data_IF_249665896666
#
_entry.id   IF_249665896666
#
_cell.length_a   1.000
_cell.length_b   1.000
_cell.length_c   1.000
_cell.angle_alpha   90.00
_cell.angle_beta   90.00
_cell.angle_gamma   90.00
#
_symmetry.space_group_name_H-M   'P 1'
#
loop_
_entity.id
_entity.type
_entity.pdbx_description
1 polymer ?
#
# COMPACT_ATOMS: atom_id res chain seq x y z
N UNK A 1 1.20 -35.76 0.15
CA UNK A 1 -0.24 -34.89 0.69
C UNK A 1 0.34 -34.31 2.42
N UNK A 2 1.73 -34.21 2.67
CA UNK A 2 1.89 -33.86 3.88
C UNK A 2 2.48 -32.52 4.09
N UNK A 3 2.37 -31.68 3.42
CA UNK A 3 2.39 -30.35 3.23
C UNK A 3 1.69 -29.16 3.64
N UNK A 4 0.75 -29.37 4.06
CA UNK A 4 -0.14 -28.95 4.54
C UNK A 4 -1.27 -28.55 5.87
N UNK A 5 -0.07 -29.30 6.53
CA UNK A 5 0.00 -29.23 8.10
C UNK A 5 0.28 -28.07 9.02
N UNK A 6 -0.18 -26.72 8.83
CA UNK A 6 0.26 -25.38 9.77
C UNK A 6 0.34 -24.07 8.37
N UNK A 7 -0.48 -24.47 7.22
CA UNK A 7 -0.16 -23.45 6.62
C UNK A 7 -1.81 -23.18 6.31
N UNK A 8 -1.82 -21.97 6.46
CA UNK A 8 -3.01 -20.80 6.51
C UNK A 8 -3.29 -19.58 5.91
N UNK A 9 -3.04 -18.98 4.12
CA UNK A 9 -3.26 -17.77 4.04
C UNK A 9 -3.97 -17.12 3.79
N UNK A 10 -4.20 -15.97 4.24
CA UNK A 10 -5.04 -14.88 3.68
C UNK A 10 -4.84 -13.99 3.06
N UNK A 11 -5.71 -13.51 1.84
CA UNK A 11 -5.15 -12.80 0.82
C UNK A 11 -5.76 -10.98 1.36
N UNK A 12 -5.19 -10.40 2.02
CA UNK A 12 -5.19 -8.96 2.23
C UNK A 12 -5.51 -8.10 0.98
N UNK A 13 -6.15 -7.71 0.91
CA UNK A 13 -6.62 -6.89 -0.42
C UNK A 13 -7.50 -5.21 0.10
N UNK A 14 -6.91 -3.73 -0.13
CA UNK A 14 -7.26 -2.65 0.44
C UNK A 14 -7.36 -2.16 -1.08
N UNK A 15 -8.76 -1.76 -1.25
CA UNK A 15 -9.32 -0.63 -2.41
C UNK A 15 -10.85 0.67 -1.63
N UNK A 16 -10.14 1.52 -2.63
CA UNK A 16 -10.67 2.78 -2.55
C UNK A 16 -11.27 3.12 -4.04
N UNK A 17 -12.85 3.29 -3.98
CA UNK A 17 -13.39 3.66 -5.12
C UNK A 17 -12.63 3.42 -6.39
N UNK A 18 -12.62 2.03 -6.53
CA UNK A 18 -11.97 1.20 -7.60
C UNK A 18 -12.74 0.24 -7.95
N UNK A 19 -14.10 -0.08 -8.18
CA UNK A 19 -14.52 -1.37 -8.53
C UNK A 19 -14.18 -2.65 -9.71
N UNK A 20 -13.96 -1.84 -10.39
CA UNK A 20 -13.27 -2.59 -12.06
C UNK A 20 -11.57 -3.46 -11.67
N UNK A 21 -10.98 -2.36 -10.81
CA UNK A 21 -9.77 -2.81 -10.31
C UNK A 21 -9.66 -3.93 -9.42
N UNK A 22 -10.84 -4.01 -8.33
CA UNK A 22 -10.95 -4.78 -7.47
C UNK A 22 -11.43 -5.97 -7.90
N UNK A 23 -12.53 -5.71 -9.14
CA UNK A 23 -12.76 -6.77 -9.62
C UNK A 23 -11.91 -7.71 -10.34
N UNK A 24 -10.70 -7.46 -10.82
CA UNK A 24 -9.70 -8.09 -11.59
C UNK A 24 -8.59 -8.36 -11.26
N UNK A 25 -8.41 -7.99 -9.78
CA UNK A 25 -7.41 -8.62 -8.59
C UNK A 25 -8.26 -9.63 -8.07
N UNK A 26 -9.45 -9.57 -7.52
CA UNK A 26 -10.01 -10.47 -6.96
C UNK A 26 -10.36 -12.32 -8.33
N UNK A 27 -10.45 -11.73 -9.38
CA UNK A 27 -10.30 -12.90 -10.23
C UNK A 27 -8.79 -13.93 -10.82
N UNK A 28 -8.49 -12.42 -10.48
CA UNK A 28 -6.53 -12.84 -10.14
C UNK A 28 -6.29 -14.17 -9.13
N UNK A 29 -6.69 -13.39 -8.19
CA UNK A 29 -6.27 -14.59 -6.84
C UNK A 29 -7.18 -15.39 -7.02
N UNK A 30 -8.70 -15.77 -7.11
CA UNK A 30 -9.61 -16.71 -7.70
C UNK A 30 -8.52 -18.04 -9.13
N UNK A 31 -7.83 -17.41 -9.85
CA UNK A 31 -7.13 -18.11 -10.91
C UNK A 31 -5.38 -18.56 -10.16
N UNK A 32 -5.39 -17.89 -9.24
CA UNK A 32 -4.12 -19.00 -8.40
C UNK A 32 -4.22 -20.60 -8.88
N UNK A 33 -3.24 -21.43 -8.93
CA UNK A 33 -2.82 -22.74 -8.50
C UNK A 33 -2.93 -22.87 -7.41
N UNK A 34 -2.60 -22.37 -6.26
CA UNK A 34 -2.89 -22.34 -4.95
C UNK A 34 -3.22 -21.08 -4.18
N UNK A 35 -4.79 -21.60 -4.34
CA UNK A 35 -5.91 -20.53 -4.09
C UNK A 35 -5.63 -20.12 -2.22
N UNK A 36 -5.40 -18.68 -1.75
CA UNK A 36 -5.66 -18.53 0.05
C UNK A 36 -7.06 -19.30 0.49
N UNK A 37 -6.63 -19.40 1.59
CA UNK A 37 -7.96 -19.99 2.78
C UNK A 37 -8.88 -19.00 2.56
N UNK A 38 -8.77 -17.69 2.50
CA UNK A 38 -9.65 -16.59 3.18
C UNK A 38 -9.23 -15.40 1.93
N UNK A 39 -10.21 -14.48 1.58
CA UNK A 39 -9.80 -13.38 0.72
C UNK A 39 -10.41 -12.13 2.25
N UNK A 40 -9.29 -11.46 2.02
CA UNK A 40 -10.42 -10.33 3.47
C UNK A 40 -9.88 -8.92 2.43
N UNK A 41 -11.49 -8.09 2.12
CA UNK A 41 -10.69 -6.88 1.18
C UNK A 41 -11.68 -5.70 2.37
N UNK A 42 -10.74 -4.70 2.46
CA UNK A 42 -10.52 -3.48 3.03
C UNK A 42 -11.35 -2.50 2.33
N UNK A 43 -12.63 -2.21 2.76
CA UNK A 43 -13.57 -0.93 1.30
C UNK A 43 -13.19 -0.02 2.40
N UNK A 44 -11.86 0.89 2.44
CA UNK A 44 -11.40 2.09 2.97
C UNK A 44 -12.70 3.80 2.23
N UNK A 45 -13.70 3.51 2.63
CA UNK A 45 -14.43 4.50 2.44
C UNK A 45 -14.80 4.57 1.31
N UNK A 46 -15.23 3.89 0.49
CA UNK A 46 -15.40 3.79 -1.15
C UNK A 46 -16.94 4.20 -1.44
N UNK A 47 -17.45 5.38 -2.62
CA UNK A 47 -18.20 6.03 -2.43
C UNK A 47 -18.78 5.25 -4.28
N UNK A 48 -19.71 4.75 -4.14
CA UNK A 48 -21.16 3.70 -3.43
C UNK A 48 -19.66 2.68 -2.90
N UNK A 49 -20.16 2.19 -1.32
CA UNK A 49 -19.70 1.30 -0.87
C UNK A 49 -19.57 -0.15 -2.01
N UNK A 50 -18.74 -0.30 -1.07
CA UNK A 50 -18.26 -2.34 -1.97
C UNK A 50 -19.01 -2.72 -1.33
N UNK A 51 -20.11 -3.43 -2.47
CA UNK A 51 -21.12 -4.70 -2.45
C UNK A 51 -20.66 -6.07 -2.52
N UNK A 52 -20.52 -6.56 -1.17
CA UNK A 52 -19.91 -7.83 -1.54
C UNK A 52 -20.64 -9.01 -1.55
N UNK A 53 -21.60 -8.44 -1.98
CA UNK A 53 -22.85 -9.56 -2.86
C UNK A 53 -22.85 -9.58 -4.06
N UNK A 54 -21.82 -8.44 -5.25
CA UNK A 54 -21.63 -8.31 -6.20
C UNK A 54 -20.52 -8.92 -6.88
N UNK A 55 -19.41 -8.89 -5.65
CA UNK A 55 -18.00 -9.70 -5.56
C UNK A 55 -17.89 -11.01 -6.39
N UNK A 56 -17.84 -11.28 -7.38
CA UNK A 56 -17.51 -13.03 -8.26
C UNK A 56 -16.06 -13.28 -7.53
N UNK A 57 -16.61 -14.27 -6.29
CA UNK A 57 -14.85 -14.88 -5.78
C UNK A 57 -15.38 -16.36 -5.92
N UNK A 58 -14.90 -17.50 -6.42
CA UNK A 58 -14.91 -18.73 -6.68
C UNK A 58 -14.27 -19.49 -5.54
N UNK A 59 -13.16 -18.90 -5.06
CA UNK A 59 -12.07 -19.90 -4.67
C UNK A 59 -12.40 -19.43 -2.91
N UNK A 60 -12.40 -20.21 -1.83
CA UNK A 60 -12.58 -19.85 -0.84
C UNK A 60 -13.73 -19.02 0.21
N UNK A 61 -13.34 -18.43 0.99
CA UNK A 61 -13.74 -17.67 2.25
C UNK A 61 -13.72 -15.97 1.45
N UNK A 62 -14.93 -15.14 1.02
CA UNK A 62 -14.55 -14.12 0.80
C UNK A 62 -15.26 -13.08 1.90
N UNK A 63 -14.09 -12.15 2.60
CA UNK A 63 -14.79 -10.68 3.23
C UNK A 63 -14.66 -9.48 3.49
N UNK A 64 -15.73 -9.09 3.34
CA UNK A 64 -15.39 -7.45 3.04
C UNK A 64 -15.84 -6.74 4.45
N UNK A 65 -14.82 -5.76 4.62
CA UNK A 65 -14.96 -4.98 6.03
C UNK A 65 -15.19 -3.50 5.29
N UNK A 66 -16.02 -2.56 5.68
CA UNK A 66 -15.31 -1.15 5.62
C UNK A 66 -14.92 0.17 6.87
N UNK A 67 -14.29 0.67 5.90
CA UNK A 67 -13.85 1.95 7.20
C UNK A 67 -14.71 2.86 7.00
N UNK A 68 -14.94 3.56 7.79
CA UNK A 68 -16.06 4.65 8.08
C UNK A 68 -15.51 6.16 7.35
N UNK A 69 -14.14 5.72 7.54
CA UNK A 69 -13.47 7.09 6.97
C UNK A 69 -12.09 6.51 6.64
N UNK A 70 -11.84 7.28 5.15
CA UNK A 70 -10.88 7.03 4.67
C UNK A 70 -9.51 7.29 5.05
N UNK A 71 -8.40 5.97 5.96
CA UNK A 71 -7.54 6.52 6.54
C UNK A 71 -6.19 6.72 6.01
N UNK A 72 -6.55 6.59 4.25
CA UNK A 72 -5.30 6.30 3.26
C UNK A 72 -5.12 5.24 3.04
N UNK A 73 -3.78 4.62 2.48
CA UNK A 73 -2.96 3.06 2.58
C UNK A 73 -3.01 2.82 3.89
N UNK A 74 -1.90 3.87 5.03
CA UNK A 74 -1.77 3.72 6.00
C UNK A 74 -2.63 3.07 7.05
N UNK A 75 -3.71 3.60 7.07
CA UNK A 75 -4.67 3.49 7.54
C UNK A 75 -5.62 2.02 7.44
N UNK A 76 -5.81 2.26 6.01
CA UNK A 76 -6.26 0.72 5.28
C UNK A 76 -5.42 -0.53 5.56
N UNK A 77 -4.45 -0.70 6.06
CA UNK A 77 -3.06 -1.61 5.50
C UNK A 77 -3.09 -2.00 7.27
N UNK A 78 -3.21 -0.98 8.50
CA UNK A 78 -2.98 -1.12 10.05
C UNK A 78 -5.07 -1.79 9.76
N UNK A 79 -5.94 -1.41 9.14
CA UNK A 79 -7.16 -2.68 9.81
C UNK A 79 -7.00 -4.20 9.31
N UNK A 80 -6.14 -4.40 7.90
CA UNK A 80 -5.99 -5.35 7.45
C UNK A 80 -4.96 -5.96 7.97
N UNK A 81 -3.97 -5.60 8.48
CA UNK A 81 -3.01 -6.40 9.57
C UNK A 81 -3.73 -6.38 11.01
N UNK A 82 -4.27 -5.73 11.22
CA UNK A 82 -5.24 -5.75 12.12
C UNK A 82 -5.81 -7.38 12.55
N UNK A 83 -7.09 -7.37 11.52
CA UNK A 83 -7.63 -7.93 11.06
C UNK A 83 -7.08 -9.93 11.11
N UNK A 84 -5.45 -9.84 10.36
CA UNK A 84 -4.87 -11.20 10.46
C UNK A 84 -4.53 -11.36 11.57
N UNK A 85 -3.69 -10.71 12.74
CA UNK A 85 -3.43 -10.67 13.41
C UNK A 85 -4.50 -10.87 15.08
N UNK A 86 -5.75 -11.13 14.39
CA UNK A 86 -6.97 -11.23 15.05
C UNK A 86 -7.61 -12.47 14.76
N UNK A 87 -7.20 -13.01 13.82
CA UNK A 87 -7.55 -14.69 13.18
C UNK A 87 -6.28 -15.53 13.26
N UNK A 88 -6.37 -16.85 12.94
CA UNK A 88 -5.29 -17.68 13.12
C UNK A 88 -4.30 -18.05 11.35
N UNK A 89 -4.93 -17.51 10.52
CA UNK A 89 -3.61 -16.93 9.59
C UNK A 89 -2.39 -17.19 10.13
N UNK A 90 -1.71 -17.84 9.40
CA UNK A 90 -0.31 -18.01 9.22
C UNK A 90 0.26 -17.08 8.82
N UNK A 91 -0.35 -16.90 7.26
CA UNK A 91 0.61 -16.08 6.51
C UNK A 91 -0.72 -14.95 6.04
N UNK A 92 0.04 -13.66 5.49
CA UNK A 92 -1.01 -12.77 4.60
C UNK A 92 -0.71 -12.47 3.24
N UNK A 93 -1.11 -12.57 2.09
CA UNK A 93 -0.84 -12.02 1.07
C UNK A 93 -1.04 -10.86 0.69
N UNK A 94 -0.65 -9.92 0.79
CA UNK A 94 -1.05 -8.19 0.95
C UNK A 94 -0.86 -7.66 -0.61
N UNK A 95 -1.73 -7.06 -0.86
CA UNK A 95 -1.63 -6.00 -1.99
C UNK A 95 -2.75 -4.84 -2.41
N UNK A 96 -2.88 -4.22 -3.11
CA UNK A 96 -3.52 -3.17 -3.45
C UNK A 96 -4.59 -3.58 -4.77
N UNK A 97 -5.69 -3.03 -4.43
CA UNK A 97 -6.55 -3.27 -5.57
C UNK A 97 -6.67 -3.18 -7.08
N UNK A 98 -5.38 -3.12 -7.27
CA UNK A 98 -5.01 -2.50 -8.74
C UNK A 98 -3.58 -3.47 -9.22
N UNK A 99 -3.64 -4.49 -8.51
CA UNK A 99 -2.36 -5.82 -8.54
C UNK A 99 -3.34 -6.77 -8.97
N UNK A 100 -2.30 -7.77 -10.27
CA UNK A 100 -3.09 -8.64 -10.80
C UNK A 100 -2.13 -9.60 -10.60
N UNK A 101 -2.18 -10.50 -9.96
CA UNK A 101 -0.98 -11.61 -9.83
C UNK A 101 -0.95 -12.91 -10.43
N UNK A 102 0.07 -13.29 -11.62
CA UNK A 102 0.19 -14.62 -12.76
C UNK A 102 0.25 -15.72 -11.43
N UNK A 103 -1.01 -16.94 -12.38
CA UNK A 103 -1.29 -17.99 -11.56
C UNK A 103 -0.28 -18.81 -10.73
N UNK A 104 0.57 -18.57 -10.91
CA UNK A 104 1.71 -19.33 -9.78
C UNK A 104 2.71 -18.34 -8.95
N UNK A 105 1.65 -17.40 -8.59
CA UNK A 105 2.34 -16.15 -7.77
C UNK A 105 2.55 -16.44 -6.53
N UNK A 106 1.58 -16.92 -5.90
CA UNK A 106 0.87 -17.46 -4.35
C UNK A 106 2.06 -18.21 -4.25
N UNK A 107 2.11 -19.49 -5.28
CA UNK A 107 2.71 -20.93 -5.39
C UNK A 107 4.63 -20.16 -4.82
N UNK A 108 4.44 -19.93 -5.24
CA UNK A 108 6.24 -19.46 -5.72
C UNK A 108 7.03 -18.71 -4.73
N UNK A 109 5.60 -17.54 -4.53
CA UNK A 109 6.16 -17.20 -3.15
C UNK A 109 6.23 -17.52 -1.56
N UNK A 110 5.38 -18.68 -1.78
CA UNK A 110 5.23 -19.64 -0.60
C UNK A 110 6.68 -20.46 -0.34
N UNK A 111 7.06 -21.49 -1.59
CA UNK A 111 7.99 -21.69 -1.78
C UNK A 111 9.59 -21.08 -1.53
N UNK A 112 9.07 -19.94 -1.63
CA UNK A 112 10.31 -19.53 -1.48
C UNK A 112 10.47 -18.85 0.18
N UNK A 113 9.02 -18.65 0.84
CA UNK A 113 9.44 -18.50 2.37
C UNK A 113 9.67 -20.01 3.02
N UNK A 114 8.64 -20.91 2.40
CA UNK A 114 8.95 -21.89 3.58
C UNK A 114 10.67 -22.83 3.57
N UNK A 115 11.74 -22.08 2.11
CA UNK A 115 12.53 -22.74 2.52
C UNK A 115 13.25 -22.13 3.65
N UNK A 116 13.05 -21.03 4.56
CA UNK A 116 14.23 -20.58 5.44
C UNK A 116 12.80 -19.69 6.20
N UNK A 117 12.86 -20.01 7.44
CA UNK A 117 12.09 -19.62 8.47
C UNK A 117 12.63 -17.96 8.45
N UNK A 118 13.48 -17.57 8.27
CA UNK A 118 13.81 -16.07 8.42
C UNK A 118 13.05 -15.02 7.06
N UNK A 119 13.28 -16.02 6.14
CA UNK A 119 12.78 -15.77 4.80
C UNK A 119 11.01 -15.26 4.32
N UNK A 120 10.35 -15.34 5.18
CA UNK A 120 8.81 -15.13 5.29
C UNK A 120 8.87 -13.89 4.91
N UNK A 121 9.34 -12.98 4.54
CA UNK A 121 9.03 -11.92 3.97
C UNK A 121 9.54 -11.89 2.45
N UNK A 122 8.74 -12.00 1.70
CA UNK A 122 8.95 -12.25 0.22
C UNK A 122 8.29 -11.77 -0.65
N UNK A 123 8.57 -10.92 -1.86
CA UNK A 123 8.10 -9.97 -2.79
C UNK A 123 8.03 -10.73 -4.28
N UNK A 124 7.16 -10.50 -5.27
CA UNK A 124 7.26 -10.67 -6.45
C UNK A 124 8.06 -9.45 -7.10
N UNK A 125 8.44 -10.01 -8.47
CA UNK A 125 8.56 -8.68 -9.36
C UNK A 125 7.01 -8.06 -10.02
N UNK A 126 6.96 -7.09 -10.10
CA UNK A 126 6.01 -6.13 -10.53
C UNK A 126 6.18 -5.40 -11.94
N UNK A 127 5.68 -6.30 -13.00
CA UNK A 127 5.18 -5.28 -14.42
C UNK A 127 4.44 -4.04 -14.47
N UNK A 128 5.27 -3.01 -14.75
CA UNK A 128 3.89 -1.82 -14.86
C UNK A 128 3.88 -1.53 -16.16
N UNK A 129 2.19 -0.78 -16.51
CA UNK A 129 1.75 -0.74 -17.51
C UNK A 129 2.46 -0.04 -18.80
N UNK A 130 4.43 0.19 -18.34
CA UNK A 130 5.08 0.92 -19.55
C UNK A 130 6.13 -0.05 -19.75
N UNK A 131 5.68 -1.68 -19.10
CA UNK A 131 6.68 -2.54 -19.29
C UNK A 131 7.59 -2.56 -18.47
N UNK A 132 8.07 -2.02 -18.19
CA UNK A 132 9.31 -1.60 -17.11
C UNK A 132 8.63 -2.95 -15.52
N UNK A 133 9.83 -3.21 -15.11
CA UNK A 133 10.14 -4.15 -13.88
C UNK A 133 10.34 -3.16 -12.86
N UNK A 134 9.49 -3.64 -11.58
CA UNK A 134 9.67 -2.56 -10.41
C UNK A 134 10.17 -4.20 -9.59
N UNK A 135 11.33 -3.90 -8.60
CA UNK A 135 11.58 -4.86 -7.62
C UNK A 135 11.95 -4.22 -6.23
N UNK A 136 10.49 -3.56 -5.84
CA UNK A 136 10.64 -2.90 -4.85
C UNK A 136 9.82 -3.10 -3.37
N UNK A 137 9.91 -2.89 -2.26
CA UNK A 137 9.21 -2.77 -1.23
C UNK A 137 7.57 -1.88 -1.40
N UNK A 138 6.48 -2.57 -1.50
CA UNK A 138 5.30 -1.57 -1.83
C UNK A 138 4.24 -2.86 -1.35
N UNK A 139 2.82 -2.14 -1.23
CA UNK A 139 1.58 -3.11 -1.44
C UNK A 139 1.15 -3.93 -2.47
N UNK A 140 2.34 -4.46 -3.23
CA UNK A 140 2.25 -4.92 -4.58
C UNK A 140 2.15 -6.71 -4.40
N UNK A 141 1.35 -7.36 -3.78
CA UNK A 141 1.28 -8.65 -3.37
C UNK A 141 2.91 -9.59 -2.91
N UNK A 142 3.46 -8.96 -1.87
CA UNK A 142 4.35 -9.62 -0.80
C UNK A 142 3.51 -10.61 -0.11
N UNK A 143 4.14 -11.73 0.45
CA UNK A 143 4.10 -12.70 1.16
C UNK A 143 4.64 -12.70 2.91
N UNK A 144 3.80 -12.48 3.83
CA UNK A 144 4.01 -12.33 4.94
C UNK A 144 3.84 -12.59 6.17
N UNK A 145 4.76 -13.39 7.02
CA UNK A 145 4.89 -14.34 8.14
C UNK A 145 3.90 -13.15 9.16
N UNK A 146 2.67 -14.21 10.01
CA UNK A 146 2.12 -13.71 11.47
C UNK A 146 3.42 -13.10 12.17
N UNK A 147 4.65 -13.82 12.52
CA UNK A 147 5.56 -13.53 13.60
C UNK A 147 6.05 -12.25 12.92
N UNK A 148 6.68 -11.55 11.98
CA UNK A 148 6.83 -10.57 11.38
C UNK A 148 6.27 -9.74 11.90
N UNK A 149 4.62 -9.57 11.45
CA UNK A 149 3.91 -8.61 11.92
C UNK A 149 3.15 -8.35 13.75
N UNK A 150 3.61 -9.34 14.22
CA UNK A 150 3.71 -9.68 15.60
C UNK A 150 5.16 -8.84 16.29
N UNK A 151 6.17 -9.14 15.53
CA UNK A 151 7.23 -8.33 15.78
C UNK A 151 7.42 -7.06 16.09
N UNK A 152 7.16 -6.38 14.64
CA UNK A 152 7.14 -4.94 13.96
C UNK A 152 5.96 -4.12 14.26
N UNK A 153 4.25 -4.67 14.42
CA UNK A 153 3.75 -4.24 14.75
C UNK A 153 2.86 -3.80 13.67
N UNK A 154 2.20 -2.85 13.68
CA UNK A 154 1.43 -2.27 12.45
C UNK A 154 2.14 -1.24 11.73
N UNK A 155 1.64 -0.58 10.33
CA UNK A 155 2.12 0.53 9.80
C UNK A 155 1.35 1.55 10.47
N UNK A 156 2.20 2.24 10.01
CA UNK A 156 2.42 4.14 11.33
C UNK A 156 0.80 4.89 10.15
N UNK A 157 -0.53 4.43 10.90
CA UNK A 157 -1.32 5.31 10.26
C UNK A 157 -1.26 6.57 10.38
N UNK A 158 -0.40 7.34 10.88
CA UNK A 158 -0.49 8.95 10.94
C UNK A 158 0.38 9.48 9.85
N UNK A 159 1.11 8.39 8.91
CA UNK A 159 1.26 8.84 7.48
C UNK A 159 0.51 8.89 6.69
N UNK A 160 -0.79 8.62 7.00
CA UNK A 160 -1.78 8.55 5.76
C UNK A 160 -1.66 8.27 4.39
N UNK A 161 -1.08 8.60 3.60
CA UNK A 161 -0.31 8.59 2.36
C UNK A 161 0.56 9.03 1.88
N UNK A 162 1.75 7.82 1.28
CA UNK A 162 3.29 8.26 1.16
C UNK A 162 4.20 8.05 2.07
N UNK A 163 4.94 6.99 1.42
CA UNK A 163 6.03 7.00 2.54
C UNK A 163 5.98 5.23 3.51
N UNK A 164 4.63 5.20 3.44
CA UNK A 164 4.25 4.01 4.50
C UNK A 164 4.43 3.35 4.17
N UNK A 165 4.85 2.47 3.13
CA UNK A 165 5.27 1.21 2.49
C UNK A 165 6.57 1.36 2.75
N UNK A 166 7.59 2.17 1.81
CA UNK A 166 8.79 2.05 2.37
C UNK A 166 9.46 2.32 3.75
N UNK A 167 8.33 2.99 4.47
CA UNK A 167 8.51 2.90 6.10
C UNK A 167 8.54 1.38 6.83
N UNK A 168 7.37 1.06 6.40
CA UNK A 168 6.83 -0.63 6.59
C UNK A 168 7.91 -1.71 6.05
N UNK A 169 7.62 -1.87 4.74
CA UNK A 169 8.24 -2.69 3.92
C UNK A 169 9.84 -2.54 3.91
N UNK A 170 10.52 -1.39 3.56
CA UNK A 170 12.16 -1.53 3.24
C UNK A 170 12.75 -0.53 4.30
N UNK A 171 12.24 -0.37 5.83
CA UNK A 171 12.80 -0.05 6.58
C UNK A 171 12.59 -0.72 8.45
N UNK A 172 11.44 -0.23 8.69
CA UNK A 172 11.42 -1.24 9.99
C UNK A 172 11.24 -3.05 10.26
N UNK A 173 10.65 -3.55 8.75
CA UNK A 173 11.00 -5.05 8.80
C UNK A 173 12.11 -5.47 8.87
N UNK A 174 12.83 -4.70 7.92
CA UNK A 174 14.63 -5.12 7.71
C UNK A 174 15.38 -4.69 9.00
N UNK A 175 15.16 -4.12 9.34
CA UNK A 175 15.60 -3.36 10.87
C UNK A 175 15.53 -4.04 11.84
N UNK A 176 14.08 -4.59 11.64
CA UNK A 176 14.10 -5.55 13.12
C UNK A 176 14.39 -7.14 12.62
N UNK A 177 15.20 -7.47 11.71
CA UNK A 177 16.11 -8.52 11.00
C UNK A 177 15.67 -9.57 10.43
N UNK A 178 14.24 -9.38 9.84
CA UNK A 178 13.57 -9.56 8.91
C UNK A 178 13.94 -9.23 7.30
N UNK A 179 14.86 -9.86 6.55
CA UNK A 179 15.46 -9.15 5.33
C UNK A 179 14.35 -9.19 4.10
N UNK A 180 14.08 -8.29 3.41
CA UNK A 180 12.90 -8.61 2.25
C UNK A 180 13.52 -9.79 0.98
N UNK A 181 12.95 -10.24 0.51
CA UNK A 181 13.04 -11.61 -0.51
C UNK A 181 12.52 -11.19 -1.53
N UNK A 182 13.17 -10.95 -2.76
CA UNK A 182 12.84 -10.91 -3.68
C UNK A 182 13.07 -11.80 -4.94
N UNK A 183 11.68 -12.38 -5.25
CA UNK A 183 11.41 -13.66 -6.38
C UNK A 183 11.03 -13.64 -7.44
N UNK A 184 12.22 -13.50 -8.53
CA UNK A 184 12.02 -13.29 -9.67
C UNK A 184 11.07 -14.26 -10.61
N UNK A 185 10.80 -15.31 -9.94
CA UNK A 185 9.90 -15.83 -10.24
C UNK A 185 8.77 -15.75 -10.30
N UNK A 186 7.98 -15.10 -9.18
CA UNK A 186 6.90 -14.68 -9.06
C UNK A 186 6.52 -13.04 -9.23
N UNK A 187 5.00 -13.03 -10.15
CA UNK A 187 4.74 -11.86 -11.09
C UNK A 187 3.46 -11.36 -10.72
N UNK A 188 3.79 -10.28 -10.59
CA UNK A 188 2.37 -9.42 -10.53
C UNK A 188 2.18 -8.30 -11.66
N UNK A 189 0.99 -7.95 -12.04
CA UNK A 189 1.29 -6.61 -13.02
C UNK A 189 0.30 -5.85 -12.36
N UNK A 190 0.68 -4.62 -12.14
CA UNK A 190 0.69 -3.20 -11.63
C UNK A 190 -0.38 -2.39 -12.88
N UNK A 191 -1.93 -2.94 -12.79
CA UNK A 191 -2.85 -2.47 -13.71
C UNK A 191 -3.08 -0.75 -13.30
N UNK A 192 -2.05 -0.23 -12.61
CA UNK A 192 -2.49 1.60 -12.18
C UNK A 192 -2.75 1.93 -13.38
N UNK A 193 -4.34 2.60 -13.44
CA UNK A 193 -4.86 3.86 -14.45
C UNK A 193 -4.00 5.31 -14.21
N UNK A 194 -3.07 5.05 -15.05
CA UNK A 194 -2.13 6.10 -14.51
C UNK A 194 -3.16 7.64 -15.77
N UNK A 195 -3.67 7.93 -14.93
CA UNK A 195 -4.71 9.13 -15.08
C UNK A 195 -3.89 9.95 -15.87
N UNK A 196 -4.12 10.73 -16.99
CA UNK A 196 -3.17 11.93 -17.14
C UNK A 196 -3.82 13.34 -16.87
N UNK A 197 -2.58 14.26 -16.67
CA UNK A 197 -2.99 15.41 -15.86
C UNK A 197 -2.59 15.65 -14.86
N UNK A 198 -2.77 17.08 -14.18
CA UNK A 198 -2.31 17.38 -13.07
C UNK A 198 -2.36 16.54 -11.47
N UNK A 199 -1.08 16.47 -11.14
CA UNK A 199 -1.45 15.86 -9.76
C UNK A 199 -2.03 17.07 -8.44
N UNK A 200 -2.71 15.77 -8.21
CA UNK A 200 -3.95 16.59 -7.19
C UNK A 200 -2.62 17.55 -5.69
N UNK A 201 -3.02 18.66 -5.91
CA UNK A 201 -2.03 19.09 -4.82
C UNK A 201 -1.67 18.48 -3.02
N UNK A 202 -3.21 18.45 -2.68
CA UNK A 202 -2.81 17.49 -1.10
C UNK A 202 -1.58 16.52 -1.45
N UNK A 203 -1.52 15.53 -2.75
CA UNK A 203 -0.25 14.15 -3.00
C UNK A 203 1.30 15.14 -2.98
N UNK A 204 1.31 16.49 -3.08
CA UNK A 204 2.52 16.90 -2.75
C UNK A 204 2.70 17.48 -1.72
N UNK A 205 1.86 17.59 -0.79
CA UNK A 205 1.73 18.09 0.82
C UNK A 205 2.34 16.43 1.43
N UNK A 206 1.53 15.70 1.22
CA UNK A 206 1.93 14.34 1.83
C UNK A 206 3.33 13.74 1.30
N UNK A 207 3.68 13.76 0.06
CA UNK A 207 5.29 13.18 -0.49
C UNK A 207 5.89 14.51 0.62
N UNK A 208 6.11 15.65 0.78
CA UNK A 208 7.24 16.52 1.12
C UNK A 208 7.33 16.15 2.36
N UNK A 209 6.06 15.94 3.44
CA UNK A 209 5.73 16.11 4.80
C UNK A 209 6.25 14.36 5.56
N UNK A 210 6.10 13.37 4.49
CA UNK A 210 6.13 12.00 5.27
C UNK A 210 7.59 11.67 4.86
N UNK A 211 8.01 12.03 3.41
CA UNK A 211 9.56 11.80 3.21
C UNK A 211 10.42 12.48 4.25
N UNK A 212 10.32 14.03 4.18
CA UNK A 212 10.65 14.37 5.43
C UNK A 212 10.85 14.09 6.71
N UNK A 213 9.77 14.33 6.97
CA UNK A 213 9.57 12.55 8.51
C UNK A 213 10.12 11.60 8.51
N UNK A 214 10.53 10.75 7.66
CA UNK A 214 10.78 9.57 7.40
C UNK A 214 12.41 9.85 7.05
N UNK A 215 13.05 10.22 6.69
CA UNK A 215 14.26 10.68 6.57
C UNK A 215 14.67 11.42 7.62
N UNK A 216 14.23 12.24 8.56
CA UNK A 216 15.12 13.01 9.35
C UNK A 216 14.55 12.46 11.05
N UNK A 217 13.68 11.88 11.17
CA UNK A 217 13.12 10.61 12.60
C UNK A 217 12.99 9.46 12.56
N UNK A 218 12.68 9.19 10.99
CA UNK A 218 12.64 7.64 11.30
C UNK A 218 14.52 6.84 10.91
N UNK A 219 15.13 7.34 10.07
CA UNK A 219 16.21 7.12 9.39
C UNK A 219 17.43 7.41 9.85
N UNK A 220 17.00 8.64 10.02
CA UNK A 220 18.31 9.69 10.79
C UNK A 220 19.11 9.69 9.88
N UNK A 221 18.67 9.64 8.51
CA UNK A 221 19.70 9.84 6.92
C UNK A 221 19.31 10.78 5.73
N UNK A 222 19.47 12.29 6.30
CA UNK A 222 18.91 13.35 5.91
C UNK A 222 19.61 13.44 4.12
N UNK A 223 21.17 12.80 4.04
CA UNK A 223 21.93 13.00 3.04
C UNK A 223 21.43 12.99 1.61
N UNK A 224 20.39 11.84 0.96
CA UNK A 224 19.70 11.96 -0.38
C UNK A 224 18.13 12.59 -0.23
N UNK A 225 17.99 13.35 0.48
CA UNK A 225 16.64 14.03 0.88
C UNK A 225 16.44 15.08 -0.16
N UNK A 226 17.99 16.05 -0.39
CA UNK A 226 17.81 17.19 -1.02
C UNK A 226 17.43 16.94 -2.69
N UNK A 227 18.01 16.07 -3.43
CA UNK A 227 17.30 15.80 -4.47
C UNK A 227 16.34 15.56 -4.60
N UNK A 228 15.45 14.70 -3.47
CA UNK A 228 13.92 14.37 -3.72
C UNK A 228 13.26 15.53 -3.17
N UNK A 229 13.37 15.94 -2.92
CA UNK A 229 13.23 17.65 -2.94
C UNK A 229 12.68 18.65 -3.98
N UNK A 230 14.15 18.56 -4.76
CA UNK A 230 14.20 19.31 -5.40
C UNK A 230 13.53 18.62 -6.77
N UNK A 231 13.49 17.33 -6.82
CA UNK A 231 12.69 16.54 -8.20
C UNK A 231 11.07 16.64 -8.08
N UNK A 232 10.79 16.97 -6.42
CA UNK A 232 9.21 17.27 -5.86
C UNK A 232 8.99 18.56 -6.57
N UNK A 233 9.80 19.75 -6.29
CA UNK A 233 9.41 21.25 -6.70
C UNK A 233 9.77 21.46 -8.17
N UNK A 234 10.89 20.67 -9.09
CA UNK A 234 10.49 20.80 -9.92
C UNK A 234 9.37 20.36 -11.19
N UNK A 235 8.85 19.29 -10.33
CA UNK A 235 7.79 18.46 -10.67
C UNK A 235 6.05 19.45 -11.33
N UNK A 236 6.35 20.31 -9.66
CA UNK A 236 5.39 21.25 -9.28
C UNK A 236 5.30 22.10 -10.59
N UNK A 237 6.60 22.78 -10.66
CA UNK A 237 7.13 23.86 -11.65
C UNK A 237 6.85 23.43 -13.16
N UNK A 238 7.51 22.03 -13.54
CA UNK A 238 7.56 22.05 -14.87
C UNK A 238 6.72 20.98 -15.67
N UNK A 239 5.79 20.56 -14.88
CA UNK A 239 5.15 19.30 -15.11
C UNK A 239 3.16 19.76 -14.68
N UNK A 240 3.12 20.60 -13.79
CA UNK A 240 1.93 20.88 -13.16
C UNK A 240 1.29 21.63 -14.87
N UNK A 241 0.26 22.05 -14.76
CA UNK A 241 -0.20 22.94 -15.99
C UNK A 241 -1.42 23.82 -15.04
N UNK A 242 -1.64 23.53 -13.49
CA UNK A 242 -2.57 24.71 -13.29
C UNK A 242 -2.08 24.65 -11.59
N UNK A 243 -2.41 25.25 -11.06
CA UNK A 243 -2.31 25.48 -9.27
C UNK A 243 -0.93 24.95 -8.86
N UNK A 244 0.35 25.55 -9.76
CA UNK A 244 1.67 25.43 -9.23
C UNK A 244 2.13 26.37 -7.96
N UNK A 245 1.09 27.72 -7.54
CA UNK A 245 1.74 28.25 -6.54
C UNK A 245 1.16 27.57 -5.70
N UNK A 246 -0.33 26.97 -5.81
CA UNK A 246 -0.75 26.11 -4.86
C UNK A 246 0.24 24.94 -4.56
N UNK A 247 0.71 23.90 -4.82
CA UNK A 247 1.72 22.88 -5.36
C UNK A 247 2.97 23.10 -3.86
N UNK A 248 3.76 24.24 -4.66
CA UNK A 248 4.79 25.00 -3.81
C UNK A 248 4.55 24.82 -2.98
N UNK A 249 2.87 25.88 -2.19
CA UNK A 249 2.57 26.32 -1.07
C UNK A 249 2.14 24.82 -0.53
N UNK A 250 2.21 23.93 -0.68
CA UNK A 250 1.76 22.24 -0.05
C UNK A 250 2.99 21.84 -0.03
N UNK A 251 4.12 21.80 -0.30
CA UNK A 251 5.20 21.90 -0.16
C UNK A 251 5.89 22.33 0.45
N UNK A 252 5.90 23.46 0.87
CA UNK A 252 6.14 23.98 1.84
C UNK A 252 5.92 24.01 3.49
N UNK A 253 4.59 23.73 3.45
CA UNK A 253 3.62 23.21 4.38
C UNK A 253 3.92 21.84 5.09
N UNK A 254 4.03 21.14 4.01
CA UNK A 254 4.32 19.69 4.22
C UNK A 254 5.39 19.38 4.82
N UNK A 255 6.86 20.02 3.99
CA UNK A 255 7.90 20.37 4.84
C UNK A 255 8.08 21.06 6.08
N UNK A 256 7.09 22.19 6.89
CA UNK A 256 7.37 22.11 7.66
C UNK A 256 5.89 21.18 8.80
N UNK A 257 5.21 20.35 8.45
CA UNK A 257 4.99 19.64 9.28
C UNK A 257 5.70 18.64 9.30
N UNK A 258 6.42 17.71 8.17
CA UNK A 258 6.88 16.43 8.54
C UNK A 258 8.27 17.13 9.35
N UNK A 259 9.07 18.46 9.41
CA UNK A 259 10.11 18.57 10.43
C UNK A 259 10.04 18.71 12.02
N UNK A 260 8.09 19.22 11.97
CA UNK A 260 8.27 19.26 13.50
C UNK A 260 7.06 18.21 13.79
N UNK A 261 7.15 16.55 13.06
CA UNK A 261 6.24 15.66 13.47
C UNK A 261 4.70 15.92 13.59
N UNK A 262 4.04 16.70 12.48
CA UNK A 262 2.57 17.01 12.39
C UNK A 262 1.89 15.94 11.84
N UNK A 263 1.95 15.12 11.89
CA UNK A 263 1.10 13.88 11.41
C UNK A 263 -0.13 13.92 11.55
N UNK A 264 -0.74 12.73 10.47
CA UNK A 264 -2.53 12.60 10.56
C UNK A 264 -2.97 13.23 9.24
N UNK A 265 -4.03 12.93 9.59
CA UNK A 265 -4.70 13.20 8.20
C UNK A 265 -5.27 14.48 7.85
N UNK A 266 -4.59 15.83 7.43
CA UNK A 266 -5.14 17.27 7.21
C UNK A 266 -5.63 17.33 5.60
N UNK A 267 -6.11 16.65 4.73
CA UNK A 267 -6.77 16.63 3.94
C UNK A 267 -7.65 15.48 3.44
N UNK A 268 -9.17 15.89 3.44
CA UNK A 268 -10.22 14.50 3.81
C UNK A 268 -10.28 14.01 2.01
N UNK A 269 -9.28 13.07 1.30
CA UNK A 269 -9.55 12.32 -0.17
C UNK A 269 -10.82 12.53 -0.66
N UNK A 270 -11.81 11.90 -0.11
CA UNK A 270 -13.35 11.67 -0.30
C UNK A 270 -14.12 13.42 -0.86
N UNK A 271 -13.79 14.31 -0.52
CA UNK A 271 -14.54 15.36 -0.49
C UNK A 271 -13.69 16.24 -2.34
N UNK A 272 -12.21 15.71 -2.83
CA UNK A 272 -11.45 16.25 -3.15
C UNK A 272 -11.56 15.57 -4.91
N UNK A 273 -11.87 14.31 -5.02
CA UNK A 273 -12.54 13.94 -5.94
C UNK A 273 -13.27 15.04 -7.19
N UNK A 274 -14.52 15.35 -5.83
CA UNK A 274 -15.66 16.08 -6.67
C UNK A 274 -15.58 17.85 -6.89
N UNK A 275 -14.35 18.37 -6.01
CA UNK A 275 -14.46 19.56 -5.97
C UNK A 275 -12.89 20.10 -6.19
N UNK A 276 -12.47 20.30 -7.64
CA UNK A 276 -11.01 21.05 -7.16
C UNK A 276 -11.11 21.86 -6.12
N UNK A 277 -10.18 21.73 -5.09
CA UNK A 277 -9.85 22.49 -3.90
C UNK A 277 -10.87 22.95 -3.14
N UNK A 278 -10.75 22.62 -1.72
CA UNK A 278 -10.59 23.84 -0.55
C UNK A 278 -10.33 22.85 0.61
N UNK A 279 -8.91 23.81 1.13
CA UNK A 279 -8.73 22.65 2.69
C UNK A 279 -9.68 23.30 3.58
N UNK A 280 -10.20 22.43 3.91
CA UNK A 280 -10.94 22.78 5.48
C UNK A 280 -10.41 23.77 6.42
N UNK A 281 -11.03 24.92 6.63
CA UNK A 281 -10.84 26.13 7.70
C UNK A 281 -10.18 25.60 8.85
N UNK A 282 -9.43 25.90 9.01
CA UNK A 282 -8.85 25.65 11.07
C UNK A 282 -10.09 25.63 11.64
N UNK A 283 -10.55 25.01 12.77
CA UNK A 283 -11.13 25.05 13.65
C UNK A 283 -9.89 24.59 14.94
N UNK A 284 -9.64 25.87 15.44
CA UNK A 284 -8.80 25.76 16.50
C UNK A 284 -8.13 24.97 17.35
#
# INVERSE_FOLDING_TARGET
MSERQGRRIVALVLTHNAPQSLSRCLAAIDAQAEVPDEVFVVDNASLPAVDASSLLHAGGSLRVMRSEVNGGPAGGWAIALRYFLASDFTHAWVMDDDIVPDPECLSTLWDAASGDPTSAFTFPIAIQPDGSIGRWGSWCGFLISREIVETVGLPMEALFWWAEDAEYCEWRIPEAGFPRRIVDAAVVHHDAIRQGGDIPTWKYYYESRNMLYYHLHVMHRVGRYPKKITSLVLRALLRQKRDRIRCLGAICRGLYDGAFSRLGIRYEVSSLHERGLSPTTDTA
#
